data_IF_024586588693
#
_entry.id   IF_024586588693
#
_cell.length_a   1.000
_cell.length_b   1.000
_cell.length_c   1.000
_cell.angle_alpha   90.00
_cell.angle_beta   90.00
_cell.angle_gamma   90.00
#
_symmetry.space_group_name_H-M   'P 1'
#
loop_
_entity.id
_entity.type
_entity.pdbx_description
1 polymer ?
#
# COMPACT_ATOMS: atom_id res chain seq x y z
N UNK A 1 -0.62 28.12 -8.84
CA UNK A 1 -1.62 28.69 -9.16
C UNK A 1 -1.29 30.09 -10.29
N UNK A 2 -1.43 29.58 -11.77
CA UNK A 2 -1.83 31.35 -12.38
C UNK A 2 -2.55 31.60 -13.23
N UNK A 3 -2.95 32.67 -12.62
CA UNK A 3 -4.38 33.45 -13.14
C UNK A 3 -4.54 34.57 -13.77
N UNK A 4 -5.42 34.17 -14.91
CA UNK A 4 -4.95 35.43 -16.24
C UNK A 4 -6.10 36.02 -16.33
N UNK A 5 -5.85 37.33 -16.98
CA UNK A 5 -6.58 38.30 -16.83
C UNK A 5 -8.21 38.31 -17.26
N UNK A 6 -8.21 36.98 -17.81
CA UNK A 6 -9.75 36.80 -18.24
C UNK A 6 -10.56 35.99 -16.75
N UNK A 7 -9.70 35.78 -16.02
CA UNK A 7 -10.09 34.77 -15.12
C UNK A 7 -10.24 33.30 -15.55
N UNK A 8 -9.16 33.13 -16.43
CA UNK A 8 -9.16 31.62 -16.41
C UNK A 8 -8.30 31.55 -15.53
N UNK A 9 -8.10 30.03 -14.86
CA UNK A 9 -7.04 29.23 -14.12
C UNK A 9 -6.59 28.49 -14.94
N UNK A 10 -5.12 28.16 -15.53
CA UNK A 10 -4.69 26.78 -15.81
C UNK A 10 -4.10 26.43 -14.87
N UNK A 11 -4.15 24.88 -14.88
CA UNK A 11 -3.15 24.13 -13.88
C UNK A 11 -1.74 24.37 -14.94
N UNK A 12 -0.95 24.31 -13.81
CA UNK A 12 0.93 24.39 -14.65
C UNK A 12 1.23 23.49 -13.93
N UNK A 13 2.43 23.29 -14.11
CA UNK A 13 3.14 22.01 -13.41
C UNK A 13 3.40 22.28 -11.82
N UNK A 14 3.33 23.21 -11.30
CA UNK A 14 3.39 24.26 -9.85
C UNK A 14 1.46 23.58 -9.63
N UNK A 15 0.71 23.31 -9.98
CA UNK A 15 -0.30 22.61 -9.19
C UNK A 15 -0.42 21.26 -9.26
N UNK A 16 0.65 20.17 -9.78
CA UNK A 16 0.92 18.89 -9.28
C UNK A 16 1.73 19.12 -7.97
N UNK A 17 1.24 18.26 -6.82
CA UNK A 17 2.13 18.08 -5.83
C UNK A 17 3.78 17.54 -5.84
N UNK A 18 4.99 17.85 -5.82
CA UNK A 18 5.85 17.77 -5.98
C UNK A 18 6.39 16.35 -5.31
N UNK A 19 6.11 16.11 -3.96
CA UNK A 19 6.15 14.96 -3.14
C UNK A 19 4.82 13.88 -3.04
N UNK A 20 5.19 12.44 -3.03
CA UNK A 20 4.60 11.87 -3.20
C UNK A 20 3.33 11.92 -1.78
N UNK A 21 2.09 11.71 -1.70
CA UNK A 21 1.41 11.42 -0.63
C UNK A 21 1.54 10.53 0.22
N UNK A 22 1.95 10.43 1.80
CA UNK A 22 2.36 9.69 2.77
C UNK A 22 1.66 9.43 3.62
N UNK A 23 1.23 8.15 4.31
CA UNK A 23 0.08 8.17 5.56
C UNK A 23 0.89 7.16 6.28
N UNK A 24 0.70 7.18 7.48
CA UNK A 24 1.53 5.89 8.24
C UNK A 24 0.74 5.26 9.32
N UNK A 25 0.69 4.33 9.69
CA UNK A 25 -0.51 3.93 10.88
C UNK A 25 0.17 2.77 11.69
N UNK A 26 -0.13 2.60 12.70
CA UNK A 26 0.47 1.63 13.47
C UNK A 26 -0.53 0.45 14.17
N UNK A 27 -0.51 -0.58 14.65
CA UNK A 27 -1.79 -1.82 14.59
C UNK A 27 -0.80 -2.34 15.87
N UNK A 28 -1.11 -2.37 17.13
CA UNK A 28 -0.86 -3.61 18.31
C UNK A 28 -1.19 -5.16 17.85
N UNK A 29 -1.67 -5.86 16.53
CA UNK A 29 -2.02 -7.08 16.40
C UNK A 29 -3.53 -7.70 16.92
N UNK A 30 -4.41 -6.55 17.72
CA UNK A 30 -5.85 -6.65 17.80
C UNK A 30 -6.64 -7.44 16.88
N UNK A 31 -7.80 -7.83 17.33
CA UNK A 31 -8.45 -8.22 16.37
C UNK A 31 -9.18 -7.34 15.85
N UNK A 32 -9.67 -6.87 14.16
CA UNK A 32 -10.33 -6.05 13.53
C UNK A 32 -8.99 -5.41 13.01
N UNK A 33 -7.72 -5.09 13.02
CA UNK A 33 -6.63 -4.35 12.69
C UNK A 33 -6.68 -4.67 11.06
N UNK A 34 -6.63 -5.85 10.57
CA UNK A 34 -6.97 -5.82 8.93
C UNK A 34 -7.94 -5.64 8.83
N UNK A 35 -9.13 -5.45 9.02
CA UNK A 35 -10.09 -4.19 8.57
C UNK A 35 -10.22 -3.07 8.59
N UNK A 36 -9.56 -2.55 9.22
CA UNK A 36 -8.73 -0.83 9.56
C UNK A 36 -7.89 -0.87 8.84
N UNK A 37 -6.76 -1.85 8.73
CA UNK A 37 -5.46 -1.46 7.39
C UNK A 37 -6.40 -1.12 6.00
N UNK A 38 -7.56 -2.02 5.84
CA UNK A 38 -8.22 -1.96 4.12
C UNK A 38 -9.17 -0.31 4.46
N UNK A 39 -9.78 -0.30 5.51
CA UNK A 39 -10.18 0.89 5.22
C UNK A 39 -9.31 2.18 5.72
N UNK A 40 -8.40 2.45 5.85
CA UNK A 40 -7.19 3.23 5.74
C UNK A 40 -6.39 3.22 4.39
N UNK A 41 -6.13 1.78 4.18
CA UNK A 41 -5.80 1.95 2.58
C UNK A 41 -7.14 2.96 1.38
N UNK A 42 -8.51 2.43 1.83
CA UNK A 42 -9.52 2.75 0.76
C UNK A 42 -9.32 4.39 1.05
N UNK A 43 -9.96 5.05 2.36
CA UNK A 43 -8.83 6.71 2.16
C UNK A 43 -7.94 7.06 1.93
N UNK A 44 -6.82 6.33 2.13
CA UNK A 44 -5.71 6.82 0.81
C UNK A 44 -5.52 7.20 -0.75
N UNK A 45 -6.83 5.96 -1.39
CA UNK A 45 -7.00 6.36 -2.44
C UNK A 45 -7.58 7.50 -2.85
N UNK A 46 -8.86 7.61 -1.80
CA UNK A 46 -9.86 8.70 -1.75
C UNK A 46 -8.87 10.38 -1.59
N UNK A 47 -8.23 10.16 -0.98
CA UNK A 47 -7.21 11.11 -0.73
C UNK A 47 -6.11 11.45 -2.39
N UNK A 48 -5.75 10.20 -2.60
CA UNK A 48 -4.72 10.24 -3.79
C UNK A 48 -5.82 10.63 -4.54
N UNK A 49 -7.04 10.31 -5.20
CA UNK A 49 -8.12 11.47 -5.98
C UNK A 49 -8.25 12.86 -6.08
N UNK A 50 -8.22 12.86 -5.07
CA UNK A 50 -8.35 14.20 -4.46
C UNK A 50 -6.78 14.97 -5.06
N UNK A 51 -5.77 14.86 -4.34
CA UNK A 51 -4.78 15.86 -3.97
C UNK A 51 -3.92 15.54 -5.19
N UNK A 52 -4.50 14.43 -5.97
CA UNK A 52 -3.12 14.18 -7.18
C UNK A 52 -3.98 14.21 -8.49
N UNK A 53 -5.49 14.55 -8.45
CA UNK A 53 -6.83 14.01 -9.01
C UNK A 53 -6.24 12.46 -10.29
N UNK A 54 -5.54 11.62 -9.20
CA UNK A 54 -5.40 10.34 -9.44
C UNK A 54 -7.23 9.88 -9.88
N UNK A 55 -7.09 9.21 -11.49
CA UNK A 55 -7.91 8.53 -12.00
C UNK A 55 -7.93 7.04 -11.76
N UNK A 56 -8.06 6.51 -11.05
CA UNK A 56 -7.67 4.83 -10.61
C UNK A 56 -9.23 4.62 -10.36
N UNK A 57 -9.46 2.71 -11.38
CA UNK A 57 -9.66 2.64 -11.69
C UNK A 57 -10.11 1.25 -10.34
N UNK A 58 -11.29 0.29 -10.63
CA UNK A 58 -11.61 -0.35 -9.57
C UNK A 58 -10.71 -1.53 -9.55
N UNK A 59 -10.14 -1.69 -10.43
CA UNK A 59 -9.34 -3.16 -10.50
C UNK A 59 -8.31 -2.95 -9.71
N UNK A 60 -7.64 -1.62 -9.92
CA UNK A 60 -6.13 -1.34 -9.28
C UNK A 60 -6.82 -1.01 -7.67
N UNK A 61 -7.55 -0.13 -7.74
CA UNK A 61 -8.39 0.05 -6.17
C UNK A 61 -8.27 -1.25 -5.17
N UNK A 62 -8.86 -2.14 -6.08
CA UNK A 62 -9.49 -3.37 -5.51
C UNK A 62 -7.63 -4.27 -5.09
N UNK A 63 -6.82 -4.40 -5.97
CA UNK A 63 -5.81 -4.73 -6.14
C UNK A 63 -4.64 -4.39 -4.64
N UNK A 64 -4.67 -3.04 -4.44
CA UNK A 64 -4.38 -2.11 -3.59
C UNK A 64 -4.80 -2.80 -2.32
N UNK A 65 -6.06 -2.75 -1.98
CA UNK A 65 -6.78 -3.13 -0.54
C UNK A 65 -6.25 -4.76 -0.26
N UNK A 66 -5.95 -5.51 -1.32
CA UNK A 66 -6.02 -6.73 -1.24
C UNK A 66 -4.40 -7.06 -0.88
N UNK A 67 -3.60 -6.05 -1.56
CA UNK A 67 -1.75 -5.96 -1.25
C UNK A 67 -1.91 -5.85 0.26
N UNK A 68 -2.69 -4.58 0.68
CA UNK A 68 -2.88 -4.07 2.09
C UNK A 68 -3.01 -5.17 3.34
N UNK A 69 -3.80 -6.05 2.50
CA UNK A 69 -4.92 -6.87 3.57
C UNK A 69 -3.53 -8.26 3.90
N UNK A 70 -2.86 -8.50 2.65
CA UNK A 70 -2.34 -9.76 2.74
C UNK A 70 -0.89 -9.77 3.55
N UNK A 71 -0.13 -8.09 3.00
CA UNK A 71 0.75 -7.55 3.74
C UNK A 71 0.75 -7.79 5.42
N UNK A 72 -0.62 -6.96 5.88
CA UNK A 72 -0.71 -7.31 7.30
C UNK A 72 -1.02 -8.30 7.66
N UNK A 73 -2.03 -9.04 7.38
CA UNK A 73 -2.03 -10.62 7.71
C UNK A 73 -0.67 -11.29 8.06
N UNK A 74 0.04 -11.26 6.36
CA UNK A 74 1.79 -11.89 7.06
C UNK A 74 2.46 -11.40 8.54
N UNK A 75 2.25 -9.49 8.40
CA UNK A 75 2.95 -9.20 9.54
C UNK A 75 2.14 -9.50 11.06
N UNK A 76 0.64 -9.65 10.81
CA UNK A 76 0.28 -10.29 12.30
C UNK A 76 0.03 -11.97 12.74
N UNK A 77 0.88 -12.29 11.78
CA UNK A 77 1.29 -14.29 11.83
C UNK A 77 1.85 -14.11 11.91
N UNK A 78 3.42 -13.47 11.62
CA UNK A 78 4.83 -13.87 12.02
C UNK A 78 5.08 -13.14 13.24
N UNK A 79 4.57 -11.51 13.39
CA UNK A 79 5.05 -11.09 14.59
C UNK A 79 4.32 -10.91 15.68
N UNK A 80 2.96 -11.27 15.86
CA UNK A 80 2.13 -11.40 16.64
C UNK A 80 2.10 -10.39 17.26
N UNK A 81 2.64 -9.37 17.45
CA UNK A 81 2.94 -7.78 17.65
C UNK A 81 2.74 -6.51 17.22
N UNK A 82 3.42 -5.00 17.73
CA UNK A 82 3.63 -3.91 16.64
C UNK A 82 3.91 -4.19 15.07
N UNK A 83 2.87 -3.95 14.50
CA UNK A 83 3.48 -3.20 12.75
C UNK A 83 3.19 -2.08 12.37
N UNK A 84 3.65 -1.62 11.69
CA UNK A 84 3.19 -0.27 11.27
C UNK A 84 3.57 -0.55 10.00
N UNK A 85 1.74 0.14 9.14
CA UNK A 85 1.60 0.22 7.75
C UNK A 85 2.18 1.75 6.96
N UNK A 86 2.81 1.70 6.09
CA UNK A 86 3.02 3.26 5.14
C UNK A 86 2.63 2.59 3.92
N UNK A 87 1.59 3.87 3.52
CA UNK A 87 1.31 4.18 2.16
C UNK A 87 1.83 5.90 1.80
N UNK A 88 2.82 5.25 0.72
CA UNK A 88 3.33 6.63 -0.03
C UNK A 88 2.63 6.39 -2.02
N UNK A 89 2.52 7.25 -2.01
CA UNK A 89 1.86 7.12 -3.66
C UNK A 89 1.62 8.68 -4.34
N UNK A 90 1.53 8.30 -5.51
CA UNK A 90 0.96 9.65 -6.38
C UNK A 90 -0.22 8.97 -7.53
N UNK A 91 -0.38 9.80 -8.84
CA UNK A 91 -1.58 9.19 -9.83
C UNK A 91 -1.24 8.26 -10.03
N UNK A 92 0.13 7.71 -9.86
CA UNK A 92 0.71 5.98 -11.03
C UNK A 92 0.79 5.08 -10.00
N UNK A 93 1.46 5.48 -8.99
CA UNK A 93 2.13 4.08 -8.11
C UNK A 93 1.71 4.59 -7.01
N UNK A 94 1.33 3.62 -5.82
CA UNK A 94 1.52 3.16 -4.21
C UNK A 94 2.79 1.92 -3.68
N UNK A 95 3.09 2.37 -3.18
CA UNK A 95 4.31 2.15 -2.31
C UNK A 95 3.29 1.54 -0.96
N UNK A 96 3.48 0.50 -0.91
CA UNK A 96 2.88 -0.18 0.49
C UNK A 96 3.57 -0.96 0.99
N UNK A 97 4.62 -0.23 2.48
CA UNK A 97 5.36 -1.35 3.40
C UNK A 97 4.72 -1.26 5.32
N UNK A 98 5.08 -2.36 5.02
CA UNK A 98 4.98 -3.27 6.40
C UNK A 98 6.21 -3.40 7.10
N UNK A 99 5.89 -2.81 8.38
CA UNK A 99 7.18 -2.92 9.27
C UNK A 99 6.67 -3.86 10.53
N UNK A 100 7.46 -4.50 10.79
CA UNK A 100 7.13 -5.76 11.67
C UNK A 100 7.81 -6.20 12.32
N UNK A 101 8.22 -6.48 14.15
CA UNK A 101 9.34 -7.05 15.08
C UNK A 101 9.99 -8.32 14.71
N UNK A 102 9.01 -8.92 13.65
CA UNK A 102 10.08 -10.82 13.29
C UNK A 102 11.41 -10.24 13.18
N UNK A 103 12.29 -11.57 12.80
CA UNK A 103 13.86 -11.12 12.40
C UNK A 103 13.56 -12.56 11.43
N UNK A 104 12.60 -13.07 11.27
CA UNK A 104 12.17 -14.43 10.14
C UNK A 104 11.73 -13.51 8.92
N UNK A 105 12.61 -13.47 7.55
CA UNK A 105 12.26 -13.15 6.08
C UNK A 105 11.45 -14.23 5.86
N UNK A 106 10.20 -13.34 5.23
CA UNK A 106 9.16 -14.19 4.35
C UNK A 106 9.77 -15.00 3.41
N UNK A 107 8.86 -16.07 2.99
CA UNK A 107 9.71 -17.10 1.97
C UNK A 107 8.52 -17.29 0.88
N UNK A 108 9.00 -17.22 -0.47
CA UNK A 108 7.61 -17.46 -1.64
C UNK A 108 8.10 -19.12 -2.09
N UNK A 109 6.90 -19.69 -1.52
CA UNK A 109 6.98 -21.17 -1.53
C UNK A 109 6.26 -21.12 -2.68
N UNK A 110 6.61 -22.21 -3.46
CA UNK A 110 5.36 -23.13 -4.81
C UNK A 110 3.96 -22.69 -4.80
N UNK A 111 3.16 -22.41 -6.18
CA UNK A 111 2.50 -22.79 -5.45
C UNK A 111 1.24 -24.19 -4.95
N UNK A 112 0.38 -24.34 -4.13
CA UNK A 112 0.40 -25.66 -3.34
C UNK A 112 -1.05 -25.30 -2.75
N UNK A 113 -2.08 -25.99 -3.81
CA UNK A 113 -3.55 -25.10 -2.97
C UNK A 113 -3.84 -25.86 -1.44
N UNK A 114 -2.51 -27.20 -0.95
CA UNK A 114 -2.89 -27.50 0.04
C UNK A 114 -2.40 -26.83 1.39
N UNK A 115 -1.67 -26.01 0.93
CA UNK A 115 -1.18 -25.16 2.08
C UNK A 115 -1.98 -23.90 2.23
N UNK A 116 -2.75 -23.96 3.61
CA UNK A 116 -3.41 -22.93 3.96
C UNK A 116 -3.05 -21.69 4.22
N UNK A 117 -3.33 -20.88 4.45
CA UNK A 117 -3.07 -19.36 4.90
C UNK A 117 -1.47 -19.23 4.69
N UNK A 118 -1.21 -19.83 3.43
CA UNK A 118 0.70 -19.61 3.06
C UNK A 118 0.07 -18.32 1.76
N UNK A 119 -0.96 -18.22 1.34
CA UNK A 119 -1.03 -17.95 -0.30
C UNK A 119 -1.11 -16.25 -0.39
N UNK A 120 -0.69 -15.89 0.84
CA UNK A 120 -0.72 -13.97 0.81
C UNK A 120 0.23 -13.69 -0.02
N UNK A 121 1.43 -14.06 -0.05
CA UNK A 121 2.76 -13.25 -0.72
C UNK A 121 2.80 -13.83 -2.39
N UNK A 122 2.27 -14.77 -2.49
CA UNK A 122 1.84 -15.53 -3.61
C UNK A 122 1.02 -14.49 -4.59
N UNK A 123 -0.38 -13.94 -3.92
CA UNK A 123 -1.45 -13.48 -4.30
C UNK A 123 -0.75 -11.63 -4.70
N UNK A 124 0.24 -11.06 -3.50
CA UNK A 124 0.96 -9.93 -3.39
C UNK A 124 1.94 -9.99 -5.04
N UNK A 125 2.68 -10.97 -4.92
CA UNK A 125 3.78 -11.35 -5.99
C UNK A 125 2.55 -11.17 -7.34
N UNK A 126 1.66 -11.59 -7.50
CA UNK A 126 0.83 -11.80 -8.56
C UNK A 126 0.33 -10.17 -9.18
N UNK A 127 -0.31 -9.24 -7.82
CA UNK A 127 -0.55 -8.07 -7.90
C UNK A 127 0.31 -7.01 -8.03
N UNK A 128 1.45 -7.04 -7.47
CA UNK A 128 2.47 -5.96 -7.42
C UNK A 128 3.51 -6.14 -8.52
N UNK A 129 4.08 -4.86 -9.09
CA UNK A 129 5.25 -4.97 -10.30
C UNK A 129 6.09 -5.03 -9.34
N UNK A 130 6.62 -4.68 -7.83
CA UNK A 130 7.51 -5.26 -7.24
C UNK A 130 7.57 -5.29 -6.00
N UNK A 131 7.69 -6.92 -5.34
CA UNK A 131 7.80 -7.20 -3.80
C UNK A 131 9.23 -7.05 -3.40
N UNK A 132 9.76 -6.65 -2.21
CA UNK A 132 10.90 -6.48 -1.49
C UNK A 132 10.37 -7.20 -0.07
N UNK A 133 11.63 -7.38 0.95
CA UNK A 133 11.80 -8.03 1.74
C UNK A 133 13.19 -7.98 2.67
N UNK A 134 13.54 -6.90 3.55
CA UNK A 134 14.34 -6.43 3.98
C UNK A 134 14.50 -6.83 5.46
N UNK A 135 15.58 -6.88 6.01
CA UNK A 135 15.55 -6.46 7.42
C UNK A 135 16.13 -5.09 8.01
N UNK A 136 15.22 -4.37 9.04
CA UNK A 136 15.63 -3.36 9.29
C UNK A 136 16.02 -3.50 10.97
N UNK A 137 16.79 -2.10 11.74
CA UNK A 137 16.84 -2.44 12.84
C UNK A 137 15.71 -3.01 13.87
N UNK A 138 14.66 -2.61 13.70
CA UNK A 138 13.31 -3.00 14.35
C UNK A 138 12.94 -4.42 13.88
N UNK A 139 13.23 -5.05 13.20
CA UNK A 139 12.98 -6.63 12.40
C UNK A 139 13.27 -6.46 11.11
N UNK A 140 11.79 -6.33 10.84
CA UNK A 140 11.93 -6.76 9.13
C UNK A 140 10.77 -5.73 8.32
N UNK A 141 11.08 -5.28 6.70
CA UNK A 141 10.16 -4.19 6.42
C UNK A 141 9.88 -4.97 4.95
N UNK A 142 8.57 -5.17 4.81
CA UNK A 142 7.79 -5.95 3.24
C UNK A 142 7.48 -5.09 2.41
N UNK A 143 7.78 -4.62 1.22
CA UNK A 143 7.29 -3.60 0.38
C UNK A 143 6.89 -4.10 -0.78
N UNK A 144 6.23 -3.64 -1.26
CA UNK A 144 5.13 -3.98 -2.55
C UNK A 144 5.28 -2.60 -3.27
N UNK A 145 4.95 -2.83 -4.52
CA UNK A 145 4.79 -1.72 -5.49
C UNK A 145 3.50 -1.92 -6.54
N UNK A 146 2.49 -0.96 -6.20
CA UNK A 146 1.29 -1.32 -6.98
C UNK A 146 1.28 0.09 -8.07
N UNK A 147 0.75 -0.72 -9.21
CA UNK A 147 0.29 0.49 -10.17
C UNK A 147 -0.87 0.51 -10.38
N UNK A 148 -1.12 1.96 -10.06
CA UNK A 148 -2.82 2.54 -10.57
C UNK A 148 -2.44 2.83 -11.88
N UNK A 149 -4.16 2.13 -12.34
CA UNK A 149 -4.38 2.26 -13.86
C UNK A 149 -5.87 2.74 -13.71
N UNK A 150 -6.17 2.79 -14.90
CA UNK A 150 -7.88 3.40 -14.96
C UNK A 150 -8.45 2.49 -15.59
N UNK A 151 -10.06 1.59 -15.50
CA UNK A 151 -10.25 0.92 -15.63
C UNK A 151 -10.71 1.11 -17.54
#
# INVERSE_FOLDING_TARGET
>A
MIEYPDGAVIRTDFDVPVEPLRRTTHYTGEPGCIAEARSFAAHFLDELRNEWCAAIGSRSGEALLLVVSELVTNADRHSGGPYVLELEGTDALVSVCVYDSSATLPRRYPRDPRRIGRHGLEIVHALAAEVTADRVPVGKRVRALVHLERD
#
